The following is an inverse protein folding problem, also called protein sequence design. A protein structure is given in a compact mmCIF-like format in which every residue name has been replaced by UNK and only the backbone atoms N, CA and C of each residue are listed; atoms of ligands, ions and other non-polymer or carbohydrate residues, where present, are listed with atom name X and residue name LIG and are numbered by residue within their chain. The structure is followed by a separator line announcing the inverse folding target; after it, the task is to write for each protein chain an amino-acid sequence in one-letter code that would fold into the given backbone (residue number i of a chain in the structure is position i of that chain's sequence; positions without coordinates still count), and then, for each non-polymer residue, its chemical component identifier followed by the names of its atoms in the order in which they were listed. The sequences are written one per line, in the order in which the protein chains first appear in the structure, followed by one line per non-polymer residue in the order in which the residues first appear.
data_IF_910566112534
#
_entry.id   IF_910566112534
#
_cell.length_a   1.000
_cell.length_b   1.000
_cell.length_c   1.000
_cell.angle_alpha   90.00
_cell.angle_beta   90.00
_cell.angle_gamma   90.00
#
_symmetry.space_group_name_H-M   'P 1'
#
loop_
_entity.id
_entity.type
_entity.pdbx_description
1 polymer ?
#
# COMPACT_ATOMS: atom_id res chain seq x y z
N UNK A 1 28.91 11.77 -1.23
CA UNK A 1 27.72 11.39 -1.70
C UNK A 1 26.97 11.49 -0.23
N UNK A 2 25.81 12.21 -1.18
CA UNK A 2 24.55 12.96 -0.26
C UNK A 2 23.45 11.24 -0.20
N UNK A 3 23.76 10.87 0.93
CA UNK A 3 22.32 10.21 1.66
C UNK A 3 21.23 10.81 1.99
N UNK A 4 19.90 10.02 2.03
CA UNK A 4 18.85 10.79 2.49
C UNK A 4 19.27 11.09 3.80
N UNK A 5 18.30 12.06 4.31
CA UNK A 5 18.46 12.48 5.89
C UNK A 5 17.22 11.43 6.05
N UNK A 6 17.19 10.39 6.99
CA UNK A 6 16.10 9.99 7.83
C UNK A 6 15.44 11.08 8.65
N UNK A 7 14.32 11.09 8.90
CA UNK A 7 13.02 11.67 10.07
C UNK A 7 12.69 10.58 10.68
N UNK A 8 12.21 10.67 11.77
CA UNK A 8 11.34 10.00 12.61
C UNK A 8 11.31 10.93 13.74
N UNK A 9 9.61 10.37 13.92
CA UNK A 9 8.57 11.31 14.65
C UNK A 9 7.66 10.65 15.25
N UNK A 10 7.51 10.56 16.90
CA UNK A 10 6.42 10.09 17.50
C UNK A 10 5.93 11.04 18.19
N UNK A 11 4.78 11.05 18.23
CA UNK A 11 3.57 11.97 18.53
C UNK A 11 2.38 11.13 19.65
N UNK A 12 2.58 11.73 20.61
CA UNK A 12 2.01 11.22 21.79
C UNK A 12 0.67 11.39 21.94
N UNK A 13 0.07 12.20 21.26
CA UNK A 13 -1.70 12.81 20.75
C UNK A 13 -2.16 11.48 20.54
N UNK A 14 -3.58 11.35 21.23
CA UNK A 14 -4.57 10.68 20.47
C UNK A 14 -5.30 11.03 19.35
N UNK A 15 -5.93 10.17 18.68
CA UNK A 15 -7.16 10.53 17.50
C UNK A 15 -6.26 9.99 16.53
N UNK A 16 -7.00 9.66 15.41
CA UNK A 16 -6.57 9.05 13.78
C UNK A 16 -5.58 9.95 12.82
N UNK A 17 -5.58 11.85 13.25
CA UNK A 17 -4.74 12.63 12.20
C UNK A 17 -3.26 12.36 12.88
N UNK A 18 -2.72 12.67 12.22
CA UNK A 18 -1.59 12.80 12.41
C UNK A 18 -0.57 13.99 12.26
N UNK A 19 -1.78 15.28 12.12
CA UNK A 19 -0.94 16.58 11.44
C UNK A 19 -1.14 16.79 12.93
N UNK A 20 -0.44 18.29 13.11
CA UNK A 20 -0.14 18.31 14.55
C UNK A 20 -1.30 19.23 14.79
N UNK A 21 -1.40 20.06 16.60
CA UNK A 21 -2.31 19.94 16.92
C UNK A 21 -2.53 21.62 16.56
N UNK A 22 -3.63 22.07 16.34
CA UNK A 22 -3.71 23.70 16.52
C UNK A 22 -3.27 24.34 17.54
N UNK A 23 -2.50 25.19 17.80
CA UNK A 23 -2.44 26.02 18.96
C UNK A 23 -2.94 27.05 18.69
N UNK A 24 -3.48 28.01 19.76
CA UNK A 24 -3.77 29.28 18.97
C UNK A 24 -3.03 29.99 19.35
N UNK A 25 -2.77 31.43 18.10
CA UNK A 25 -1.51 31.87 18.03
C UNK A 25 -0.26 31.64 17.32
N UNK A 26 -0.05 30.00 16.69
CA UNK A 26 0.98 29.89 16.24
C UNK A 26 0.91 28.50 15.32
N UNK A 27 -0.91 28.14 14.97
CA UNK A 27 -0.91 27.30 14.32
C UNK A 27 -1.31 27.63 13.23
N UNK A 28 -1.33 26.98 11.90
CA UNK A 28 -1.98 27.19 10.44
C UNK A 28 -2.96 26.76 10.11
N UNK A 29 -4.56 27.33 10.12
CA UNK A 29 -5.33 27.27 9.59
C UNK A 29 -5.76 26.11 8.70
N UNK A 30 -7.09 24.92 8.29
CA UNK A 30 -6.29 24.41 7.27
C UNK A 30 -5.57 23.07 6.71
N UNK A 31 -4.27 23.49 7.85
CA UNK A 31 -3.29 22.43 8.76
C UNK A 31 -2.92 21.65 9.26
N UNK A 32 -2.80 22.51 10.46
CA UNK A 32 -3.17 22.13 11.91
C UNK A 32 -5.03 21.47 12.59
N UNK A 33 -4.86 20.62 13.12
CA UNK A 33 -6.29 19.82 13.59
C UNK A 33 -6.62 20.46 15.05
N UNK A 34 -8.05 20.91 15.44
CA UNK A 34 -8.23 20.93 16.69
C UNK A 34 -8.21 20.13 17.61
N UNK A 35 -7.49 20.12 18.94
CA UNK A 35 -6.98 19.17 19.53
C UNK A 35 -7.35 19.72 21.06
N UNK A 36 -7.79 18.72 22.09
CA UNK A 36 -8.16 18.57 23.14
C UNK A 36 -6.69 19.09 24.46
N UNK A 37 -5.07 19.08 23.28
CA UNK A 37 -3.90 19.51 24.32
C UNK A 37 -3.13 19.38 23.05
N UNK A 38 -2.01 20.11 23.36
CA UNK A 38 -0.78 20.28 22.73
C UNK A 38 -0.14 18.77 22.47
N UNK A 39 -0.36 18.46 21.26
CA UNK A 39 0.24 17.20 21.21
C UNK A 39 1.70 17.26 21.70
N UNK A 40 2.58 16.42 22.24
CA UNK A 40 3.58 16.13 22.62
C UNK A 40 4.21 15.16 21.36
N UNK A 41 4.94 16.24 20.37
CA UNK A 41 5.59 15.40 19.74
C UNK A 41 7.39 15.49 19.88
N UNK A 42 8.15 13.78 19.41
CA UNK A 42 9.34 13.83 19.78
C UNK A 42 10.14 13.61 18.31
N UNK A 43 10.83 14.13 18.13
CA UNK A 43 12.09 13.96 17.24
C UNK A 43 13.34 12.49 17.91
N UNK A 44 13.22 11.43 17.35
CA UNK A 44 14.16 10.22 17.55
C UNK A 44 15.25 10.16 16.33
N UNK A 45 15.01 10.92 15.47
CA UNK A 45 15.73 10.67 14.36
C UNK A 45 17.37 10.32 14.43
N UNK A 46 18.02 11.00 15.46
CA UNK A 46 19.41 11.09 15.87
C UNK A 46 19.88 9.78 16.44
N UNK A 47 18.54 9.29 16.97
CA UNK A 47 18.91 7.55 17.80
C UNK A 47 18.40 6.77 16.82
N UNK A 48 18.35 6.83 16.23
CA UNK A 48 17.45 5.64 15.08
C UNK A 48 18.96 4.44 15.04
N UNK A 49 18.67 3.37 15.33
CA UNK A 49 19.47 2.22 14.62
C UNK A 49 19.05 1.50 13.46
N UNK A 50 17.85 1.23 13.20
CA UNK A 50 17.29 0.67 12.00
C UNK A 50 15.89 0.74 12.35
N UNK A 51 14.93 1.17 10.87
CA UNK A 51 13.74 0.96 10.38
C UNK A 51 14.02 -0.22 8.86
N UNK A 52 12.90 -1.02 9.48
CA UNK A 52 12.30 -1.94 8.97
C UNK A 52 10.73 -1.79 8.36
N UNK A 53 10.32 -1.09 7.48
CA UNK A 53 9.02 -1.02 6.34
C UNK A 53 8.39 -1.96 5.60
N UNK A 54 7.11 -2.25 5.58
CA UNK A 54 6.51 -3.13 4.84
C UNK A 54 4.81 -2.83 4.07
N UNK A 55 4.64 -2.05 3.20
CA UNK A 55 3.66 -1.77 3.10
C UNK A 55 3.28 -2.85 1.32
N UNK A 56 1.84 -3.13 0.97
CA UNK A 56 1.76 -3.66 -0.31
C UNK A 56 1.08 -4.57 -0.80
N UNK A 57 0.49 -4.75 -2.19
CA UNK A 57 -0.55 -6.22 -2.03
C UNK A 57 -0.06 -6.84 -1.98
N UNK A 58 -0.76 -8.09 -2.08
CA UNK A 58 -0.33 -9.79 -1.72
C UNK A 58 -1.35 -9.69 -3.24
N UNK A 59 -0.58 -10.39 -4.21
CA UNK A 59 -1.21 -10.81 -5.38
C UNK A 59 -1.74 -12.31 -5.97
N UNK A 60 -1.43 -13.30 -4.88
CA UNK A 60 -2.58 -14.51 -4.56
C UNK A 60 -3.70 -14.13 -3.93
N UNK A 61 -3.76 -13.19 -3.12
CA UNK A 61 -5.15 -12.44 -2.05
C UNK A 61 -5.75 -11.68 -3.12
N UNK A 62 -5.19 -11.06 -3.81
CA UNK A 62 -5.76 -10.07 -5.21
C UNK A 62 -6.29 -8.67 -3.96
N UNK A 63 -5.41 -8.48 -2.25
CA UNK A 63 -5.52 -7.50 -1.61
C UNK A 63 -4.74 -6.41 -1.32
N UNK A 64 -4.81 -5.49 -0.59
CA UNK A 64 -3.47 -5.27 0.24
C UNK A 64 -3.51 -5.32 1.60
N UNK A 65 -2.36 -5.33 2.15
CA UNK A 65 -2.36 -5.82 3.22
C UNK A 65 -1.63 -4.62 4.21
N UNK A 66 -2.16 -4.80 5.70
CA UNK A 66 -1.29 -3.83 6.38
C UNK A 66 -0.53 -3.68 6.80
N UNK A 67 0.07 -2.17 6.27
CA UNK A 67 1.27 -1.85 6.83
C UNK A 67 1.73 -2.07 7.37
N UNK A 68 3.71 -2.29 8.12
CA UNK A 68 4.21 -2.44 9.20
C UNK A 68 5.01 -1.32 9.22
N UNK A 69 5.97 -1.05 10.08
CA UNK A 69 7.16 -0.59 10.51
C UNK A 69 7.68 -0.68 12.20
N UNK A 70 9.14 -1.86 11.69
CA UNK A 70 9.39 -2.41 13.08
C UNK A 70 10.93 -0.82 13.13
N UNK A 71 10.59 -0.08 14.14
CA UNK A 71 11.85 0.96 14.55
C UNK A 71 12.88 0.75 15.67
N UNK A 72 13.89 0.78 15.47
CA UNK A 72 14.78 0.35 16.77
C UNK A 72 15.56 1.68 17.12
N UNK A 73 15.48 2.26 18.34
CA UNK A 73 16.61 3.26 18.46
C UNK A 73 17.12 2.95 20.14
N UNK A 74 18.25 4.03 19.89
CA UNK A 74 19.52 3.62 21.25
C UNK A 74 18.66 4.54 22.28
N UNK A 75 18.65 3.71 23.22
CA UNK A 75 17.84 3.85 24.20
C UNK A 75 18.47 4.07 25.60
N UNK A 76 19.40 4.49 25.41
CA UNK A 76 20.74 4.46 27.01
C UNK A 76 19.99 4.62 28.20
N UNK A 77 19.41 5.82 28.04
CA UNK A 77 18.78 6.92 29.19
C UNK A 77 17.45 5.89 29.78
N UNK A 78 16.95 4.80 29.05
CA UNK A 78 15.46 4.34 29.07
C UNK A 78 14.81 5.04 29.12
N UNK A 79 14.34 6.20 28.35
CA UNK A 79 13.43 6.64 28.01
C UNK A 79 12.35 6.60 27.71
N UNK A 80 12.26 5.67 26.82
CA UNK A 80 11.13 4.32 26.38
C UNK A 80 11.14 3.71 27.00
N UNK A 81 11.10 3.10 27.95
CA UNK A 81 10.86 2.13 29.20
C UNK A 81 9.46 2.85 30.31
N UNK A 82 8.09 2.06 29.69
CA UNK A 82 7.09 2.93 30.60
C UNK A 82 7.19 2.96 31.84
N UNK A 83 8.18 2.32 32.56
CA UNK A 83 8.43 2.17 34.12
C UNK A 83 9.29 2.98 34.45
N UNK A 84 9.87 3.68 33.47
CA UNK A 84 11.21 5.26 34.11
C UNK A 84 10.49 6.04 34.66
N UNK A 85 9.94 5.87 35.84
CA UNK A 85 9.18 7.31 36.58
C UNK A 85 10.04 9.05 36.45
N UNK A 86 11.48 8.83 36.41
CA UNK A 86 12.02 9.92 35.99
C UNK A 86 11.92 10.24 34.30
N UNK A 87 11.53 9.12 33.35
CA UNK A 87 11.74 9.54 31.96
C UNK A 87 10.99 10.72 31.15
N UNK A 88 10.95 11.83 30.26
CA UNK A 88 10.45 12.57 30.06
C UNK A 88 8.96 12.04 28.91
N UNK A 89 8.66 10.59 29.11
CA UNK A 89 7.88 9.76 28.52
C UNK A 89 7.17 8.85 29.10
N UNK A 90 7.41 9.18 30.93
CA UNK A 90 6.91 8.66 31.51
C UNK A 90 5.07 8.88 31.35
N UNK A 91 4.42 7.54 31.82
CA UNK A 91 2.96 7.47 31.06
C UNK A 91 2.32 7.96 30.13
N UNK A 92 3.23 8.60 28.83
CA UNK A 92 2.57 8.55 27.55
C UNK A 92 3.07 7.50 26.69
N UNK A 93 4.02 6.84 26.98
CA UNK A 93 4.12 5.66 26.32
C UNK A 93 2.50 3.98 26.13
N UNK A 94 1.60 4.72 25.72
CA UNK A 94 0.63 3.88 25.63
C UNK A 94 0.72 3.01 24.57
N UNK A 95 0.20 1.93 23.77
CA UNK A 95 -0.32 1.65 22.59
C UNK A 95 -1.22 3.06 21.99
N UNK A 96 -1.16 2.54 20.50
CA UNK A 96 -1.71 3.72 19.50
C UNK A 96 -1.79 4.92 19.79
N UNK A 97 -0.66 5.80 19.92
CA UNK A 97 0.18 6.44 19.86
C UNK A 97 0.79 6.76 18.06
N UNK A 98 1.21 7.82 17.73
CA UNK A 98 1.41 7.76 16.55
C UNK A 98 2.81 7.88 16.05
N UNK A 99 3.20 7.50 14.70
CA UNK A 99 4.62 7.03 14.41
C UNK A 99 4.82 7.55 12.94
N UNK A 100 6.26 8.59 12.56
CA UNK A 100 6.05 9.13 10.90
C UNK A 100 7.62 9.01 10.95
N UNK A 101 7.48 8.36 9.74
CA UNK A 101 8.88 7.96 9.09
C UNK A 101 8.90 8.93 7.68
N UNK A 102 9.63 9.70 7.55
CA UNK A 102 10.11 10.81 6.27
C UNK A 102 11.32 10.33 6.08
N UNK A 103 12.06 10.70 4.75
CA UNK A 103 13.16 11.11 4.00
C UNK A 103 13.25 11.78 3.34
N UNK A 104 14.10 13.13 4.21
CA UNK A 104 14.58 14.31 2.87
C UNK A 104 15.87 13.86 2.19
N UNK A 105 15.47 14.39 0.72
CA UNK A 105 16.82 14.16 -0.01
C UNK A 105 16.50 15.35 -1.09
N UNK A 106 17.53 16.23 -1.41
CA UNK A 106 17.98 17.83 -1.85
C UNK A 106 16.65 18.72 -0.54
N UNK A 107 15.67 18.59 -1.79
CA UNK A 107 14.95 19.90 -0.65
C UNK A 107 13.63 19.34 -0.46
N UNK A 108 13.52 17.70 -1.49
CA UNK A 108 12.25 17.33 -1.29
C UNK A 108 12.00 16.67 0.37
N UNK A 109 10.93 16.12 1.13
CA UNK A 109 10.47 15.89 2.22
C UNK A 109 10.00 14.51 1.36
N UNK A 110 10.01 13.39 1.28
CA UNK A 110 9.37 11.50 0.74
C UNK A 110 8.60 11.09 2.40
N UNK A 111 7.18 10.77 2.28
CA UNK A 111 7.11 10.09 2.90
C UNK A 111 7.01 8.19 3.25
N UNK A 112 7.60 8.04 3.74
CA UNK A 112 7.75 6.19 3.67
C UNK A 112 7.28 5.46 4.68
N UNK A 113 6.52 5.82 5.78
CA UNK A 113 5.52 5.35 6.59
C UNK A 113 4.70 6.45 7.79
N UNK A 114 3.50 6.20 8.05
CA UNK A 114 2.56 6.82 9.26
C UNK A 114 1.98 5.90 9.79
N UNK A 115 1.34 5.56 10.91
CA UNK A 115 0.68 4.28 11.44
C UNK A 115 0.94 5.02 13.31
N UNK A 116 0.41 3.49 13.47
CA UNK A 116 -0.03 3.89 15.29
C UNK A 116 0.92 2.95 15.63
N UNK A 117 1.46 3.16 17.04
CA UNK A 117 2.55 2.27 17.75
C UNK A 117 1.61 1.09 18.46
N UNK A 118 1.82 -0.44 18.03
CA UNK A 118 1.14 -1.77 18.82
C UNK A 118 2.25 -1.76 20.15
N UNK A 119 3.41 -1.55 20.07
CA UNK A 119 4.42 -1.88 21.37
C UNK A 119 5.67 -1.31 21.76
N UNK A 120 6.11 -0.88 22.49
CA UNK A 120 7.69 -0.81 23.20
C UNK A 120 7.99 -2.02 23.45
N UNK A 121 9.52 -2.33 23.51
CA UNK A 121 10.20 -3.48 23.51
C UNK A 121 11.48 -3.06 23.98
N UNK A 122 12.02 -3.00 25.18
CA UNK A 122 13.53 -2.09 25.52
C UNK A 122 14.38 -3.51 25.64
N UNK A 123 14.83 -4.13 25.15
CA UNK A 123 16.19 -5.08 25.03
C UNK A 123 17.44 -4.49 25.17
N UNK A 124 18.24 -5.42 26.96
CA UNK A 124 19.08 -4.64 27.53
C UNK A 124 20.15 -5.99 27.45
N UNK A 125 21.40 -6.03 26.43
CA UNK A 125 21.98 -7.10 25.78
C UNK A 125 22.91 -7.62 27.15
N UNK A 126 23.30 -8.40 28.00
CA UNK A 126 24.14 -8.86 28.90
C UNK A 126 25.47 -8.71 28.19
N UNK A 127 26.14 -7.71 28.00
CA UNK A 127 27.77 -8.29 27.75
C UNK A 127 28.80 -7.71 28.44
N UNK A 128 29.91 -8.20 28.67
CA UNK A 128 30.72 -7.63 29.66
C UNK A 128 31.33 -6.35 29.52
N UNK A 129 30.69 -5.66 28.09
CA UNK A 129 31.27 -4.64 27.52
C UNK A 129 30.83 -3.60 27.03
N UNK A 130 30.04 -2.35 28.33
CA UNK A 130 29.20 -1.76 27.33
C UNK A 130 27.86 -1.74 26.95
N UNK A 131 26.85 -2.12 27.38
CA UNK A 131 25.70 -2.34 26.90
C UNK A 131 25.17 -1.04 26.53
N UNK A 132 24.35 -1.08 25.14
CA UNK A 132 23.81 -0.34 24.47
C UNK A 132 22.67 -1.09 24.63
N UNK A 133 21.63 -0.24 25.32
CA UNK A 133 20.73 -0.38 25.47
C UNK A 133 19.56 0.26 24.38
N UNK A 134 18.78 -0.49 23.81
CA UNK A 134 17.96 -0.41 22.82
C UNK A 134 15.87 -0.38 22.88
N UNK A 135 15.06 0.27 22.54
CA UNK A 135 14.06 0.04 22.43
C UNK A 135 13.67 -0.08 20.85
N UNK A 136 12.67 -1.17 21.08
CA UNK A 136 11.83 -1.77 19.78
C UNK A 136 10.58 -1.08 19.72
N UNK A 137 10.07 -0.58 18.79
CA UNK A 137 8.68 0.24 18.66
C UNK A 137 7.82 -0.79 17.21
N UNK A 138 7.10 -1.37 17.37
CA UNK A 138 6.43 -1.84 16.23
C UNK A 138 5.00 -0.59 16.17
N UNK A 139 4.78 -0.41 14.72
CA UNK A 139 3.48 -0.04 14.34
C UNK A 139 2.79 -0.62 13.00
N UNK A 140 1.64 0.02 13.26
CA UNK A 140 1.30 -0.32 11.55
C UNK A 140 -0.13 0.50 11.16
N UNK A 141 0.11 0.65 10.18
CA UNK A 141 -1.05 1.64 9.50
C UNK A 141 -2.15 1.50 9.77
N UNK A 142 -3.44 2.43 9.30
CA UNK A 142 -4.09 2.90 9.28
C UNK A 142 -5.71 1.37 9.83
N UNK A 143 -4.98 0.55 8.40
CA UNK A 143 -5.82 -0.58 8.51
C UNK A 143 -6.05 -1.59 9.90
N UNK A 144 -5.25 -1.41 10.72
CA UNK A 144 -5.53 -1.32 11.99
C UNK A 144 -7.18 -0.85 12.79
N UNK A 145 -7.11 0.17 12.65
CA UNK A 145 -8.53 0.99 13.16
C UNK A 145 -9.64 0.42 12.62
N UNK A 146 -9.34 -0.18 10.90
CA UNK A 146 -10.48 -0.23 10.41
C UNK A 146 -10.97 -1.88 10.76
N UNK A 147 -9.49 -2.55 10.89
CA UNK A 147 -9.91 -3.89 11.08
C UNK A 147 -10.33 -3.85 12.84
N UNK A 148 -10.16 -3.11 13.89
CA UNK A 148 -10.85 -3.37 15.28
C UNK A 148 -12.31 -2.23 15.32
N UNK A 149 -12.22 -1.85 14.27
CA UNK A 149 -13.59 -1.16 14.28
C UNK A 149 -15.12 -2.09 14.01
N UNK A 150 -15.66 -2.70 15.00
CA UNK A 150 -17.04 -3.23 14.23
C UNK A 150 -17.98 -2.62 14.22
N UNK A 151 -18.88 -2.78 13.08
CA UNK A 151 -20.05 -1.92 12.51
C UNK A 151 -20.49 -2.81 12.22
N UNK A 152 -22.24 -2.47 11.72
CA UNK A 152 -23.32 -3.43 11.46
C UNK A 152 -24.19 -2.70 10.61
N UNK A 153 -25.06 -1.29 11.30
CA UNK A 153 -26.03 -0.52 10.56
C UNK A 153 -24.84 0.53 10.02
N UNK A 154 -25.10 1.08 9.12
CA UNK A 154 -24.41 2.35 8.52
C UNK A 154 -25.12 3.13 7.57
N UNK A 155 -25.03 4.33 8.16
CA UNK A 155 -26.17 5.38 8.03
C UNK A 155 -25.56 5.88 7.18
N UNK A 156 -26.70 6.22 5.94
CA UNK A 156 -26.57 6.72 4.62
C UNK A 156 -26.12 5.81 3.30
N UNK A 157 -26.12 4.00 3.51
CA UNK A 157 -25.84 3.20 3.03
C UNK A 157 -27.04 2.62 2.05
N UNK A 158 -28.00 3.51 1.07
CA UNK A 158 -29.15 2.97 0.74
C UNK A 158 -28.22 2.21 -0.65
N UNK A 159 -29.49 1.55 -1.45
CA UNK A 159 -28.82 1.04 -3.04
C UNK A 159 -28.81 2.18 -3.63
N UNK A 160 -27.72 1.80 -4.93
CA UNK A 160 -27.91 2.75 -5.91
C UNK A 160 -26.60 3.65 -5.67
N UNK A 161 -26.53 3.99 -4.27
CA UNK A 161 -24.83 4.47 -4.66
C UNK A 161 -23.50 4.02 -5.66
N UNK A 162 -22.39 5.44 -5.39
CA UNK A 162 -21.53 4.58 -5.93
C UNK A 162 -20.55 4.14 -5.03
N UNK A 163 -19.15 2.91 -5.44
CA UNK A 163 -18.51 2.27 -4.46
C UNK A 163 -18.02 3.54 -3.50
N UNK A 164 -17.12 4.47 -4.18
CA UNK A 164 -16.88 5.42 -3.55
C UNK A 164 -17.64 6.13 -2.26
N UNK A 165 -18.60 6.87 -2.50
CA UNK A 165 -19.74 7.03 -1.53
C UNK A 165 -19.55 6.02 -0.28
N UNK A 166 -19.85 4.66 -0.89
CA UNK A 166 -20.12 3.70 0.17
C UNK A 166 -18.91 3.66 1.14
N UNK A 167 -17.65 3.79 0.89
CA UNK A 167 -16.39 3.49 1.25
C UNK A 167 -16.29 4.98 2.37
N UNK A 168 -16.39 6.57 1.71
CA UNK A 168 -16.51 6.98 2.45
C UNK A 168 -17.92 7.45 3.84
N UNK A 169 -19.24 6.43 3.42
CA UNK A 169 -19.74 6.56 4.52
C UNK A 169 -19.84 5.41 5.38
N UNK A 170 -18.70 4.46 4.94
CA UNK A 170 -17.77 3.53 5.77
C UNK A 170 -16.64 4.18 7.15
N UNK A 171 -15.92 4.66 6.26
CA UNK A 171 -15.38 5.33 7.17
C UNK A 171 -15.19 6.51 8.16
N UNK A 172 -16.79 7.29 7.64
CA UNK A 172 -17.86 8.10 8.40
C UNK A 172 -18.29 7.63 9.55
N UNK A 173 -18.91 6.20 9.21
CA UNK A 173 -18.87 5.34 10.93
C UNK A 173 -17.95 5.11 11.59
N UNK A 174 -16.35 5.30 11.59
CA UNK A 174 -15.58 4.92 12.14
C UNK A 174 -15.03 6.33 12.67
N UNK A 175 -15.27 7.56 12.64
CA UNK A 175 -15.58 8.81 12.05
C UNK A 175 -13.36 9.04 12.15
N UNK A 176 -13.41 8.23 10.72
CA UNK A 176 -12.06 8.57 10.64
C UNK A 176 -12.29 10.40 9.81
N UNK A 177 -11.03 11.01 9.44
CA UNK A 177 -10.91 11.92 9.22
C UNK A 177 -11.16 12.67 7.72
N UNK A 178 -12.13 13.57 7.19
CA UNK A 178 -11.83 13.68 6.22
C UNK A 178 -11.07 13.78 4.99
N UNK A 179 -9.73 15.19 6.10
CA UNK A 179 -8.49 15.40 5.53
C UNK A 179 -7.32 14.20 5.39
N UNK A 180 -8.18 13.01 5.70
CA UNK A 180 -7.33 11.90 5.47
C UNK A 180 -7.68 10.60 4.48
N UNK A 181 -8.15 11.12 3.53
CA UNK A 181 -9.09 10.26 2.85
C UNK A 181 -8.61 10.32 1.05
N UNK A 182 -8.48 9.89 0.35
CA UNK A 182 -8.84 10.11 -0.91
C UNK A 182 -9.62 9.05 -1.67
N UNK A 183 -10.62 9.39 -2.23
CA UNK A 183 -11.37 8.41 -2.67
C UNK A 183 -11.93 8.74 -4.18
N UNK A 184 -11.85 8.11 -5.15
CA UNK A 184 -12.25 8.17 -6.60
C UNK A 184 -13.64 7.72 -6.27
N UNK A 185 -15.06 8.48 -7.01
CA UNK A 185 -16.09 8.18 -6.81
C UNK A 185 -16.54 6.86 -7.06
N UNK A 186 -15.55 6.55 -8.32
CA UNK A 186 -16.09 4.98 -8.47
C UNK A 186 -17.23 5.04 -9.51
N UNK A 187 -17.34 3.28 -10.53
CA UNK A 187 -17.70 3.22 -11.44
C UNK A 187 -19.38 1.89 -11.09
N UNK A 188 -19.08 1.57 -10.22
CA UNK A 188 -20.11 0.27 -10.16
C UNK A 188 -21.02 0.88 -8.65
N UNK A 189 -22.53 0.81 -9.51
CA UNK A 189 -23.44 0.81 -8.12
C UNK A 189 -23.68 0.17 -7.34
N UNK A 190 -23.78 -0.09 -5.95
CA UNK A 190 -23.87 -0.90 -5.05
C UNK A 190 -25.21 -1.23 -4.59
N UNK A 191 -25.45 -2.21 -3.85
CA UNK A 191 -26.73 -2.76 -3.37
C UNK A 191 -26.82 -1.80 -1.86
N UNK A 192 -28.08 -1.75 -1.27
CA UNK A 192 -28.32 -1.28 -0.04
C UNK A 192 -26.86 -1.95 1.03
N UNK A 193 -26.46 -1.55 2.21
CA UNK A 193 -25.74 -2.16 3.09
C UNK A 193 -26.20 -3.67 3.67
N UNK A 194 -25.34 -4.43 3.40
CA UNK A 194 -26.35 -5.37 4.64
C UNK A 194 -26.66 -5.85 5.49
N UNK A 195 -25.90 -4.37 6.28
CA UNK A 195 -26.41 -4.24 8.37
C UNK A 195 -25.97 -5.00 8.80
N UNK A 196 -25.45 -6.22 8.52
CA UNK A 196 -24.02 -7.46 8.97
C UNK A 196 -23.52 -6.92 9.68
N UNK A 197 -22.87 -7.47 11.21
CA UNK A 197 -21.80 -7.32 11.72
C UNK A 197 -20.84 -7.63 11.12
N UNK A 198 -19.74 -6.82 11.14
CA UNK A 198 -18.67 -6.90 11.07
C UNK A 198 -17.61 -5.76 10.86
N UNK A 199 -16.05 -6.04 10.23
CA UNK A 199 -14.83 -5.25 10.57
C UNK A 199 -15.38 -3.82 9.65
N UNK A 200 -14.84 -2.44 10.25
CA UNK A 200 -15.25 -1.68 9.04
C UNK A 200 -13.86 -1.70 7.65
N UNK A 201 -13.26 -2.59 8.03
CA UNK A 201 -12.17 -3.07 6.42
C UNK A 201 -12.49 -3.95 5.95
N UNK A 202 -13.09 -5.03 6.73
CA UNK A 202 -13.88 -5.94 5.48
C UNK A 202 -14.89 -4.96 5.11
N UNK A 203 -15.65 -5.20 5.37
CA UNK A 203 -17.04 -3.66 4.60
C UNK A 203 -16.38 -2.65 3.41
N UNK A 204 -15.03 -1.97 3.78
CA UNK A 204 -14.37 -1.23 2.73
C UNK A 204 -13.81 -2.58 1.54
N UNK A 205 -13.44 -3.68 2.08
CA UNK A 205 -12.39 -4.29 1.13
C UNK A 205 -13.95 -5.49 -0.02
N UNK A 206 -14.99 -5.76 1.01
CA UNK A 206 -16.17 -5.92 -0.32
C UNK A 206 -16.42 -4.80 -1.31
N UNK A 207 -16.26 -3.59 -1.11
CA UNK A 207 -17.06 -2.43 -1.79
C UNK A 207 -15.84 -2.40 -2.28
N UNK A 208 -14.40 -2.29 -2.11
CA UNK A 208 -12.96 -2.10 -3.21
C UNK A 208 -13.43 -3.49 -4.10
N UNK A 209 -13.42 -4.91 -3.74
CA UNK A 209 -13.73 -6.10 -4.83
C UNK A 209 -14.95 -5.82 -5.55
N UNK A 210 -15.87 -5.29 -5.10
CA UNK A 210 -17.33 -5.31 -5.93
C UNK A 210 -16.67 -4.30 -6.50
N UNK A 211 -15.94 -3.06 -6.90
CA UNK A 211 -15.27 -1.42 -7.71
C UNK A 211 -15.07 -2.47 -9.30
N UNK A 212 -14.09 -3.50 -8.22
CA UNK A 212 -12.85 -4.19 -8.75
C UNK A 212 -11.65 -2.71 -9.06
N UNK A 213 -11.28 -1.90 -7.84
CA UNK A 213 -10.93 -0.95 -7.45
C UNK A 213 -9.61 -1.26 -6.91
N UNK A 214 -9.40 -0.62 -5.49
CA UNK A 214 -8.27 -0.67 -4.96
C UNK A 214 -8.14 0.49 -3.75
N UNK A 215 -8.06 -0.25 -2.62
CA UNK A 215 -8.03 0.33 -1.40
C UNK A 215 -6.95 -0.09 -0.47
N UNK A 216 -5.97 0.94 -0.15
CA UNK A 216 -5.12 0.95 1.03
C UNK A 216 -5.08 2.24 1.57
N UNK A 217 -3.75 2.43 2.29
CA UNK A 217 -3.35 3.30 3.56
C UNK A 217 -1.85 3.50 2.74
N UNK A 218 -1.74 5.45 2.06
CA UNK A 218 -0.66 5.74 1.29
C UNK A 218 0.80 5.63 2.93
N UNK A 219 1.75 6.38 2.52
CA UNK A 219 2.57 6.16 3.28
C UNK A 219 2.45 7.61 4.16
N UNK A 220 1.54 8.55 3.51
CA UNK A 220 1.26 9.63 4.62
C UNK A 220 -0.01 9.12 5.84
N UNK A 221 -0.48 8.14 5.57
CA UNK A 221 -1.48 7.37 6.19
C UNK A 221 -2.66 7.86 6.49
N UNK A 222 -2.95 8.01 5.29
CA UNK A 222 -4.31 8.12 4.78
C UNK A 222 -4.80 7.34 3.79
N UNK A 223 -6.34 6.60 3.87
CA UNK A 223 -6.93 5.82 3.26
C UNK A 223 -7.14 6.06 1.67
N UNK A 224 -6.80 5.51 0.56
CA UNK A 224 -6.86 5.43 -0.34
C UNK A 224 -7.80 5.19 -1.43
N UNK A 225 -8.98 5.21 -1.82
CA UNK A 225 -9.99 4.24 -2.89
C UNK A 225 -9.30 5.06 -4.36
N UNK A 226 -9.33 3.93 -4.74
CA UNK A 226 -8.73 4.09 -6.66
C UNK A 226 -10.00 3.34 -7.22
N UNK A 227 -10.66 3.80 -8.25
CA UNK A 227 -11.45 2.92 -9.00
C UNK A 227 -11.27 2.32 -10.06
N UNK A 228 -11.54 1.75 -10.92
CA UNK A 228 -11.60 0.77 -11.56
C UNK A 228 -11.11 1.37 -13.38
N UNK A 229 -11.59 2.93 -13.36
CA UNK A 229 -10.47 3.35 -14.46
C UNK A 229 -9.08 4.01 -14.43
N UNK A 230 -8.80 4.19 -12.93
CA UNK A 230 -7.21 4.14 -12.16
C UNK A 230 -6.66 3.02 -12.66
N UNK A 231 -6.97 2.04 -11.93
CA UNK A 231 -6.71 0.42 -12.15
C UNK A 231 -6.39 -0.38 -13.58
N UNK A 232 -6.87 0.60 -14.84
CA UNK A 232 -7.08 -0.06 -15.51
C UNK A 232 -6.00 0.71 -16.46
N UNK A 233 -5.94 2.40 -16.16
CA UNK A 233 -5.25 3.20 -17.09
C UNK A 233 -3.68 3.76 -16.65
N UNK A 234 -3.71 3.85 -15.57
CA UNK A 234 -2.23 3.93 -15.18
C UNK A 234 -1.00 3.72 -15.74
N UNK A 235 -0.89 2.15 -15.86
CA UNK A 235 -0.28 1.52 -16.80
C UNK A 235 0.78 2.31 -17.72
N UNK A 236 -0.49 2.90 -18.44
CA UNK A 236 0.00 4.13 -19.25
C UNK A 236 0.89 5.22 -19.17
N UNK A 237 1.11 5.09 -18.39
CA UNK A 237 1.62 6.58 -17.80
C UNK A 237 3.09 6.63 -18.38
N UNK A 238 4.66 7.70 -18.48
CA UNK A 238 5.16 6.97 -18.95
C UNK A 238 6.36 6.58 -17.43
N UNK A 239 6.94 5.74 -17.68
CA UNK A 239 7.62 4.24 -17.09
C UNK A 239 8.69 5.14 -16.32
N UNK A 240 9.33 4.89 -15.46
CA UNK A 240 10.67 5.00 -14.60
C UNK A 240 11.58 3.60 -15.23
N UNK A 241 12.62 4.12 -15.93
CA UNK A 241 13.50 3.06 -16.63
C UNK A 241 14.24 2.54 -15.97
N UNK A 242 14.59 1.20 -15.52
CA UNK A 242 15.65 0.42 -15.13
C UNK A 242 16.65 -0.71 -16.21
N UNK A 243 17.81 -0.46 -16.17
CA UNK A 243 18.35 -1.42 -16.30
C UNK A 243 19.53 -1.72 -15.64
N UNK A 244 20.44 -2.79 -16.06
CA UNK A 244 22.09 -3.29 -15.74
C UNK A 244 23.02 -3.50 -16.57
N UNK A 245 22.61 -2.37 -17.60
CA UNK A 245 24.02 -1.87 -18.66
C UNK A 245 24.45 -0.81 -18.85
N UNK A 246 24.01 0.31 -17.72
CA UNK A 246 24.53 1.64 -17.54
C UNK A 246 23.41 2.77 -18.94
N UNK A 247 22.63 2.47 -19.73
CA UNK A 247 22.08 3.29 -20.33
C UNK A 247 20.42 4.00 -19.11
N UNK A 248 20.33 3.51 -17.91
CA UNK A 248 18.98 4.28 -17.28
C UNK A 248 19.49 3.75 -15.84
N UNK A 249 18.53 3.90 -15.18
CA UNK A 249 18.63 3.60 -13.58
C UNK A 249 19.45 1.96 -13.00
N UNK A 250 20.55 1.93 -12.49
CA UNK A 250 20.92 1.14 -12.44
C UNK A 250 20.22 0.38 -11.53
N UNK A 251 20.15 -1.00 -11.05
CA UNK A 251 19.30 -1.40 -9.59
C UNK A 251 20.37 -2.75 -8.86
N UNK A 252 19.97 -3.01 -7.87
CA UNK A 252 21.05 -3.64 -7.09
C UNK A 252 20.69 -5.40 -7.65
N UNK A 253 18.97 -5.66 -7.33
CA UNK A 253 18.45 -7.06 -7.84
C UNK A 253 17.35 -6.67 -8.33
N UNK A 254 17.23 -7.64 -9.52
CA UNK A 254 15.70 -8.01 -10.20
C UNK A 254 15.29 -9.37 -10.13
N UNK A 255 14.36 -9.82 -9.87
CA UNK A 255 13.82 -11.10 -9.63
C UNK A 255 12.70 -11.43 -10.15
N UNK A 256 13.49 -11.93 -11.90
CA UNK A 256 12.33 -13.03 -12.66
C UNK A 256 12.16 -13.84 -12.57
N UNK A 257 10.64 -14.09 -13.20
CA UNK A 257 9.86 -15.53 -12.70
C UNK A 257 9.10 -15.98 -14.16
N UNK A 258 8.85 -16.89 -14.64
CA UNK A 258 8.19 -16.99 -15.38
C UNK A 258 7.50 -18.92 -14.67
N UNK A 259 5.50 -18.42 -13.78
CA UNK A 259 4.75 -19.36 -13.29
C UNK A 259 3.69 -19.17 -13.60
N UNK A 260 2.48 -20.39 -12.88
CA UNK A 260 1.05 -20.30 -13.33
C UNK A 260 0.70 -19.85 -11.69
N UNK A 261 1.00 -19.00 -10.75
CA UNK A 261 0.85 -18.80 -9.50
C UNK A 261 0.12 -17.62 -10.13
N UNK A 262 -0.56 -16.44 -11.03
CA UNK A 262 -1.46 -15.75 -11.53
C UNK A 262 -1.97 -16.39 -12.51
N UNK A 263 -2.25 -17.04 -12.80
CA UNK A 263 -2.96 -18.25 -13.91
C UNK A 263 -4.10 -18.58 -13.04
N UNK A 264 -5.56 -17.46 -14.20
CA UNK A 264 -6.91 -18.01 -13.21
C UNK A 264 -7.55 -17.80 -14.78
N UNK A 265 -8.43 -18.67 -15.34
CA UNK A 265 -8.86 -19.27 -16.57
C UNK A 265 -10.26 -19.48 -16.11
N UNK A 266 -10.97 -19.33 -14.82
CA UNK A 266 -12.21 -19.79 -14.95
C UNK A 266 -12.43 -18.46 -13.15
N UNK A 267 -13.42 -17.93 -13.66
CA UNK A 267 -13.93 -17.00 -12.52
C UNK A 267 -15.50 -17.47 -12.00
N UNK A 268 -16.26 -17.15 -11.40
CA UNK A 268 -17.09 -17.34 -10.70
C UNK A 268 -17.56 -16.38 -9.77
N UNK A 269 -18.49 -15.34 -9.98
CA UNK A 269 -18.45 -14.20 -9.14
C UNK A 269 -20.17 -14.21 -8.66
N UNK A 270 -20.54 -14.14 -7.49
CA UNK A 270 -22.21 -13.93 -6.66
C UNK A 270 -22.27 -12.41 -6.21
N UNK A 271 -22.72 -11.73 -6.93
CA UNK A 271 -23.87 -10.96 -5.70
C UNK A 271 -24.71 -11.06 -5.41
N UNK A 272 -24.52 -10.34 -3.46
CA UNK A 272 -25.73 -11.35 -2.38
C UNK A 272 -27.49 -11.40 -3.45
N UNK A 273 -27.70 -11.93 -2.86
CA UNK A 273 -28.90 -12.78 -3.69
C UNK A 273 -29.33 -12.26 -5.20
N UNK A 274 -28.12 -12.23 -5.91
CA UNK A 274 -28.46 -12.84 -6.95
C UNK A 274 -27.45 -14.13 -7.84
N UNK A 275 -28.03 -14.37 -8.93
CA UNK A 275 -27.55 -15.86 -9.58
C UNK A 275 -25.77 -15.79 -9.65
N UNK A 276 -24.86 -16.87 -9.56
CA UNK A 276 -23.47 -16.84 -10.24
C UNK A 276 -23.70 -16.63 -11.28
N UNK A 277 -22.33 -15.55 -11.89
CA UNK A 277 -21.62 -15.65 -12.97
C UNK A 277 -20.45 -15.97 -13.32
N UNK A 278 -20.47 -16.71 -14.34
CA UNK A 278 -19.29 -17.78 -14.67
C UNK A 278 -18.65 -17.52 -15.87
N UNK A 279 -17.59 -17.05 -16.33
CA UNK A 279 -16.55 -16.83 -17.65
C UNK A 279 -15.50 -18.00 -17.16
N UNK A 280 -15.33 -18.09 -18.47
CA UNK A 280 -13.67 -19.84 -18.53
C UNK A 280 -13.34 -19.60 -19.75
N UNK A 281 -11.93 -19.91 -20.21
CA UNK A 281 -11.31 -19.84 -21.12
C UNK A 281 -10.85 -21.38 -21.63
N UNK A 282 -11.43 -21.65 -21.98
CA UNK A 282 -11.34 -23.47 -22.67
C UNK A 282 -10.02 -24.07 -23.01
N UNK A 283 -9.01 -22.84 -23.92
CA UNK A 283 -7.54 -22.99 -24.51
C UNK A 283 -6.36 -22.88 -23.28
N UNK A 284 -7.21 -21.88 -22.46
CA UNK A 284 -5.88 -21.77 -21.12
C UNK A 284 -6.51 -23.48 -20.51
N UNK A 285 -7.41 -23.21 -20.20
CA UNK A 285 -8.15 -24.76 -19.21
C UNK A 285 -7.52 -26.25 -19.78
N UNK A 286 -7.04 -25.93 -21.54
CA UNK A 286 -6.35 -27.08 -21.87
C UNK A 286 -4.85 -27.12 -22.00
N UNK A 287 -4.33 -26.08 -21.61
CA UNK A 287 -2.80 -25.69 -21.67
C UNK A 287 -2.63 -25.67 -19.80
N UNK A 288 -3.18 -25.20 -19.28
CA UNK A 288 -2.87 -24.86 -17.69
C UNK A 288 -3.61 -25.41 -16.49
N UNK A 289 -5.22 -26.47 -16.87
CA UNK A 289 -5.73 -27.05 -16.47
C UNK A 289 -6.56 -26.00 -15.55
N UNK A 290 -7.89 -26.15 -14.94
CA UNK A 290 -8.68 -25.42 -14.07
C UNK A 290 -7.86 -24.97 -13.27
N UNK A 291 -7.78 -23.56 -13.39
CA UNK A 291 -7.77 -22.64 -11.99
C UNK A 291 -8.83 -21.66 -11.88
N UNK A 292 -9.51 -21.99 -10.65
CA UNK A 292 -10.91 -20.99 -10.39
C UNK A 292 -10.25 -20.20 -9.61
N UNK A 293 -11.12 -18.85 -9.30
CA UNK A 293 -11.16 -17.91 -9.04
C UNK A 293 -12.78 -17.93 -8.22
N UNK A 294 -13.47 -17.42 -7.53
CA UNK A 294 -14.46 -17.57 -6.60
C UNK A 294 -14.53 -16.54 -5.80
N UNK A 295 -15.87 -15.32 -6.25
CA UNK A 295 -15.84 -14.29 -5.35
C UNK A 295 -17.58 -14.40 -4.98
N UNK A 296 -17.50 -14.20 -3.78
CA UNK A 296 -18.98 -14.48 -3.16
C UNK A 296 -19.78 -13.21 -2.14
N UNK A 297 -20.82 -12.50 -2.20
CA UNK A 297 -21.22 -11.71 -1.08
C UNK A 297 -21.01 -10.22 -1.99
N UNK A 298 -20.26 -10.34 -3.25
CA UNK A 298 -20.63 -8.80 -3.24
C UNK A 298 -21.67 -7.67 -3.24
N UNK A 299 -21.57 -6.63 -3.89
CA UNK A 299 -22.70 -5.86 -3.45
C UNK A 299 -23.19 -4.98 -5.29
N UNK A 300 -22.48 -5.76 -6.14
CA UNK A 300 -23.37 -5.45 -7.52
C UNK A 300 -24.81 -5.46 -7.29
N UNK A 301 -25.32 -4.48 -8.52
CA UNK A 301 -26.47 -4.22 -8.19
C UNK A 301 -27.39 -5.38 -9.35
N UNK A 302 -26.73 -5.99 -10.04
CA UNK A 302 -27.10 -6.69 -11.29
C UNK A 302 -26.24 -7.90 -11.90
N UNK A 303 -26.81 -8.88 -12.35
CA UNK A 303 -25.71 -10.21 -13.17
C UNK A 303 -25.00 -9.57 -13.67
N UNK A 304 -25.44 -8.48 -14.81
CA UNK A 304 -24.43 -8.12 -16.17
C UNK A 304 -23.57 -7.56 -15.36
N UNK A 305 -23.19 -6.39 -14.65
CA UNK A 305 -21.83 -6.10 -13.81
C UNK A 305 -21.05 -7.37 -13.33
N UNK A 306 -21.78 -8.36 -12.64
CA UNK A 306 -20.86 -9.62 -12.32
C UNK A 306 -20.93 -10.74 -13.24
N UNK A 307 -21.20 -10.64 -14.34
CA UNK A 307 -20.43 -11.36 -15.48
C UNK A 307 -19.60 -10.41 -16.42
N UNK A 308 -19.30 -9.09 -16.36
CA UNK A 308 -18.27 -8.36 -16.42
C UNK A 308 -17.32 -8.39 -16.08
N UNK A 309 -17.64 -8.68 -14.55
CA UNK A 309 -16.38 -8.80 -13.74
C UNK A 309 -15.40 -9.98 -14.08
N UNK A 310 -16.39 -11.06 -14.24
CA UNK A 310 -15.65 -12.57 -13.91
C UNK A 310 -15.02 -12.64 -15.44
N UNK A 311 -15.17 -12.14 -16.73
CA UNK A 311 -15.31 -11.82 -17.89
C UNK A 311 -13.33 -11.06 -18.13
N UNK A 312 -13.29 -9.94 -17.04
CA UNK A 312 -12.35 -9.54 -17.12
C UNK A 312 -11.27 -9.75 -16.59
N UNK A 313 -11.47 -10.47 -15.39
CA UNK A 313 -10.78 -11.46 -14.54
C UNK A 313 -10.07 -12.57 -15.30
N UNK A 314 -11.09 -13.42 -16.12
CA UNK A 314 -10.55 -14.36 -16.81
C UNK A 314 -9.31 -13.38 -17.94
N UNK A 315 -9.64 -12.83 -18.60
CA UNK A 315 -9.08 -11.72 -19.81
C UNK A 315 -7.79 -11.62 -19.68
N UNK A 316 -7.29 -11.11 -18.26
CA UNK A 316 -6.39 -10.70 -17.42
C UNK A 316 -5.34 -11.60 -17.01
N UNK A 317 -6.12 -12.82 -16.76
CA UNK A 317 -5.66 -13.90 -16.26
C UNK A 317 -5.18 -15.46 -16.44
N UNK A 318 -5.92 -15.51 -17.84
CA UNK A 318 -5.86 -16.74 -18.21
C UNK A 318 -4.24 -17.43 -18.85
N UNK A 319 -3.54 -16.17 -19.33
CA UNK A 319 -2.15 -16.62 -19.85
C UNK A 319 -1.20 -16.40 -18.44
N UNK A 320 -0.04 -16.30 -18.86
CA UNK A 320 1.53 -15.67 -17.98
C UNK A 320 2.68 -15.91 -19.04
N UNK A 321 2.97 -14.97 -18.93
CA UNK A 321 4.64 -14.42 -19.27
C UNK A 321 5.57 -14.25 -18.36
N UNK A 322 6.95 -14.41 -18.71
CA UNK A 322 7.87 -13.94 -18.23
C UNK A 322 7.75 -12.40 -17.29
N UNK A 323 8.24 -12.54 -15.87
CA UNK A 323 8.02 -11.08 -15.46
C UNK A 323 8.72 -10.80 -14.46
N UNK A 324 8.85 -9.13 -13.73
CA UNK A 324 10.08 -9.07 -12.86
C UNK A 324 9.02 -8.76 -12.03
N UNK A 325 9.18 -9.59 -10.47
CA UNK A 325 8.10 -9.59 -9.38
C UNK A 325 8.77 -9.06 -8.54
N UNK A 326 10.22 -8.59 -8.41
CA UNK A 326 10.85 -7.45 -7.66
C UNK A 326 11.63 -7.02 -7.94
N UNK A 327 12.26 -5.79 -7.85
CA UNK A 327 13.42 -4.93 -7.65
C UNK A 327 13.81 -4.19 -6.82
N UNK A 328 15.19 -4.48 -6.39
CA UNK A 328 15.74 -3.88 -5.17
C UNK A 328 16.56 -2.61 -5.60
N UNK A 329 16.86 -1.07 -5.29
CA UNK A 329 17.50 -0.34 -4.67
C UNK A 329 18.55 -0.27 -3.67
N UNK A 330 19.70 0.16 -3.87
CA UNK A 330 20.97 0.93 -3.02
C UNK A 330 21.32 1.94 -3.05
N UNK A 331 20.43 2.40 -2.14
CA UNK A 331 20.59 4.09 -1.85
C UNK A 331 22.42 4.46 -1.75
N UNK A 332 22.99 3.49 -0.84
CA UNK A 332 24.04 3.58 -0.82
C UNK A 332 25.51 3.36 -2.48
N UNK A 333 24.65 3.29 -3.29
CA UNK A 333 24.99 3.55 -4.17
C UNK A 333 26.14 4.50 -4.91
N UNK A 334 27.31 4.26 -5.09
CA UNK A 334 27.85 6.00 -5.71
C UNK A 334 27.22 6.60 -7.05
N UNK A 335 27.02 8.18 -7.11
CA UNK A 335 26.74 8.28 -7.53
C UNK A 335 24.99 8.24 -8.39
N UNK A 336 23.99 7.95 -7.04
CA UNK A 336 23.11 7.58 -7.54
C UNK A 336 21.53 8.38 -7.52
N UNK A 337 21.48 9.34 -7.86
CA UNK A 337 20.64 10.36 -7.32
C UNK A 337 19.33 10.20 -8.55
N UNK A 338 19.11 9.50 -9.14
CA UNK A 338 18.21 9.21 -9.53
C UNK A 338 17.58 7.70 -9.52
N UNK A 339 18.35 6.73 -8.93
CA UNK A 339 18.24 5.80 -8.25
C UNK A 339 17.26 6.10 -6.84
N UNK A 340 18.12 7.28 -6.11
CA UNK A 340 17.38 7.60 -4.76
C UNK A 340 16.15 8.37 -4.84
N UNK A 341 15.94 8.96 -6.11
CA UNK A 341 14.47 9.39 -6.53
C UNK A 341 13.82 8.90 -6.59
N UNK A 342 13.96 7.86 -7.42
CA UNK A 342 13.13 6.87 -8.11
C UNK A 342 12.66 5.71 -6.64
N UNK A 343 13.90 5.66 -5.91
CA UNK A 343 13.46 4.59 -4.35
C UNK A 343 12.21 5.42 -3.89
N UNK A 344 12.29 6.99 -3.48
CA UNK A 344 11.81 7.51 -2.54
C UNK A 344 10.43 7.70 -3.43
N UNK A 345 10.50 8.26 -4.54
CA UNK A 345 9.32 8.91 -5.03
C UNK A 345 8.00 7.92 -5.59
N UNK A 346 9.07 7.08 -6.40
CA UNK A 346 7.79 5.75 -6.57
C UNK A 346 6.83 5.00 -5.45
N UNK A 347 5.69 4.88 -5.69
CA UNK A 347 4.38 4.12 -5.04
C UNK A 347 3.73 3.63 -5.66
N UNK A 348 2.73 2.90 -5.32
CA UNK A 348 1.39 2.38 -6.06
C UNK A 348 0.85 2.50 -6.78
N UNK A 349 0.72 1.68 -8.07
CA UNK A 349 0.40 2.22 -9.86
C UNK A 349 0.78 2.81 -10.30
N UNK A 350 2.32 3.39 -9.74
CA UNK A 350 4.01 3.56 -10.57
C UNK A 350 4.13 2.97 -11.82
N UNK A 351 4.39 3.36 -13.04
CA UNK A 351 4.76 2.51 -13.76
C UNK A 351 6.48 2.36 -14.20
N UNK A 352 6.80 1.09 -14.28
CA UNK A 352 8.27 1.05 -14.37
C UNK A 352 8.84 0.16 -15.43
N UNK A 353 9.60 0.55 -16.18
CA UNK A 353 10.28 -0.56 -17.17
C UNK A 353 11.62 -1.36 -16.65
N UNK A 354 11.64 -2.57 -16.32
CA UNK A 354 12.69 -3.38 -15.69
C UNK A 354 13.34 -3.87 -17.41
N UNK A 355 14.94 -3.76 -17.22
CA UNK A 355 15.39 -4.79 -18.38
C UNK A 355 16.80 -5.40 -17.88
N UNK A 356 16.88 -6.40 -17.59
CA UNK A 356 17.79 -7.28 -17.67
C UNK A 356 18.45 -7.89 -18.04
N UNK A 357 19.97 -8.07 -18.57
CA UNK A 357 20.69 -8.72 -19.44
C UNK A 357 21.41 -10.12 -18.85
N UNK A 358 20.84 -11.19 -19.94
CA UNK A 358 20.65 -12.33 -19.82
C UNK A 358 22.11 -13.31 -20.15
N UNK A 359 22.42 -14.60 -20.02
CA UNK A 359 23.53 -15.28 -20.64
C UNK A 359 22.77 -14.97 -22.32
N UNK A 360 23.78 -15.77 -23.24
CA UNK A 360 23.60 -15.85 -24.84
C UNK A 360 22.98 -14.97 -25.30
N UNK A 361 22.97 -13.28 -24.82
CA UNK A 361 22.92 -12.37 -25.27
C UNK A 361 21.43 -12.33 -25.62
N UNK A 362 20.68 -12.47 -24.73
CA UNK A 362 18.86 -12.05 -24.93
C UNK A 362 18.95 -10.81 -23.19
N UNK A 363 17.50 -10.74 -23.88
CA UNK A 363 17.18 -9.54 -22.75
C UNK A 363 15.50 -10.44 -21.88
N UNK A 364 16.07 -9.74 -20.64
CA UNK A 364 14.41 -9.85 -20.16
C UNK A 364 14.05 -8.38 -19.96
N UNK A 365 12.95 -7.71 -20.66
CA UNK A 365 12.07 -6.95 -21.08
C UNK A 365 10.68 -7.19 -20.64
N UNK A 366 10.31 -5.75 -19.32
CA UNK A 366 9.30 -5.79 -18.64
C UNK A 366 8.50 -4.11 -18.39
N UNK A 367 7.25 -4.30 -18.63
CA UNK A 367 6.56 -2.52 -18.19
C UNK A 367 5.63 -3.28 -17.59
N UNK A 368 5.90 -2.76 -16.09
CA UNK A 368 5.11 -3.23 -14.80
C UNK A 368 4.32 -2.33 -13.62
N UNK A 369 3.80 -2.18 -13.26
CA UNK A 369 3.26 -1.25 -11.57
C UNK A 369 4.06 -1.49 -10.62
N UNK A 370 4.35 -0.74 -9.68
CA UNK A 370 4.74 -1.01 -8.09
C UNK A 370 3.28 -0.99 -7.31
N UNK A 371 3.47 -2.29 -6.52
CA UNK A 371 2.36 -2.95 -6.09
C UNK A 371 3.05 -2.95 -4.32
N UNK A 372 4.20 -2.99 -3.75
CA UNK A 372 4.63 -2.86 -2.46
C UNK A 372 6.25 -1.82 -2.30
N UNK A 373 5.97 -1.33 -1.06
CA UNK A 373 7.19 -0.92 -1.23
C UNK A 373 7.66 -1.31 0.23
N UNK A 374 9.03 -2.20 0.27
CA UNK A 374 9.36 -2.11 1.57
C UNK A 374 11.20 -1.75 1.56
N UNK A 375 11.55 -0.97 2.90
CA UNK A 375 12.72 -0.55 3.13
C UNK A 375 13.29 -1.04 4.40
N UNK A 376 14.67 -1.41 4.64
CA UNK A 376 15.72 -1.62 4.81
C UNK A 376 16.49 -1.04 5.47
N UNK A 377 16.66 0.23 6.58
CA UNK A 377 17.75 1.25 6.99
C UNK A 377 18.66 0.61 8.18
N UNK A 378 19.42 0.96 7.76
CA UNK A 378 20.53 0.85 8.92
C UNK A 378 21.57 2.40 9.08
N UNK A 379 22.26 2.30 9.82
CA UNK A 379 23.39 3.58 9.24
C UNK A 379 24.44 3.10 8.36
N UNK A 380 24.43 1.80 7.92
CA UNK A 380 25.30 1.68 6.69
C UNK A 380 24.58 0.99 5.42
N UNK A 381 23.43 1.09 5.19
CA UNK A 381 22.87 0.33 4.43
C UNK A 381 21.25 1.15 4.01
N UNK A 382 20.91 0.84 3.09
CA UNK A 382 19.18 1.15 2.79
C UNK A 382 18.90 0.76 1.59
N UNK A 383 18.46 -0.78 1.74
CA UNK A 383 17.69 -1.22 0.50
C UNK A 383 16.18 -0.90 0.32
N UNK A 384 15.88 -0.18 -0.76
CA UNK A 384 14.43 -0.50 -0.95
C UNK A 384 14.31 -1.49 -1.99
N UNK A 385 12.79 -2.22 -1.88
CA UNK A 385 11.96 -3.31 -2.35
C UNK A 385 11.31 -2.77 -3.15
N UNK A 386 10.81 -3.37 -4.18
CA UNK A 386 9.57 -2.36 -4.92
C UNK A 386 9.27 -4.05 -5.32
N UNK A 387 7.89 -4.65 -4.65
CA UNK A 387 7.04 -5.32 -5.49
C UNK A 387 6.13 -5.56 -6.83
N UNK A 388 6.82 -5.45 -7.69
CA UNK A 388 5.78 -5.39 -9.08
C UNK A 388 5.19 -6.06 -9.89
N UNK A 389 3.86 -5.73 -10.49
CA UNK A 389 2.39 -7.00 -11.23
C UNK A 389 2.34 -5.89 -12.40
N UNK A 390 1.76 -6.61 -12.63
CA UNK A 390 1.38 -6.50 -14.67
C UNK A 390 -0.42 -5.26 -13.82
N UNK A 391 -1.07 -5.02 -14.19
CA UNK A 391 -2.40 -3.89 -14.20
C UNK A 391 -3.52 -4.63 -13.12
N UNK A 392 -3.90 -4.70 -12.75
CA UNK A 392 -4.98 -5.12 -12.01
C UNK A 392 -5.75 -5.49 -12.32
N UNK A 393 -6.50 -4.91 -13.83
CA UNK A 393 -7.29 -5.35 -14.63
C UNK A 393 -6.71 -4.82 -15.92
N UNK A 394 -6.86 -5.25 -17.38
CA UNK A 394 -5.81 -4.96 -18.51
C UNK A 394 -7.25 -4.59 -19.56
N UNK A 395 -7.25 -3.19 -19.78
CA UNK A 395 -8.32 -2.60 -20.65
C UNK A 395 -7.79 -2.07 -21.70
N UNK A 396 -8.58 -2.05 -23.47
CA UNK A 396 -7.83 -1.46 -24.34
C UNK A 396 -7.75 0.69 -24.03
N UNK A 397 -6.67 0.70 -23.80
CA UNK A 397 -5.88 2.55 -23.47
C UNK A 397 -5.91 2.83 -25.38
N UNK A 398 -6.84 3.51 -25.68
CA UNK A 398 -6.40 4.24 -27.14
C UNK A 398 -5.31 5.53 -26.98
N UNK A 399 -4.63 4.92 -28.18
CA UNK A 399 -3.07 5.27 -28.63
C UNK A 399 -2.10 4.72 -27.77
N UNK A 400 -2.23 3.63 -27.25
CA UNK A 400 -1.23 3.23 -26.49
C UNK A 400 -0.38 1.76 -27.26
N UNK A 401 1.08 2.35 -27.52
CA UNK A 401 1.60 1.38 -28.29
C UNK A 401 1.66 0.23 -27.46
N UNK A 402 1.22 -0.63 -26.72
CA UNK A 402 1.37 -1.45 -25.66
C UNK A 402 -0.11 -1.91 -25.23
N UNK A 403 -1.16 -1.46 -24.81
CA UNK A 403 -2.34 -1.42 -24.59
C UNK A 403 -3.67 -0.90 -25.43
N UNK A 404 -2.95 -0.68 -26.35
CA UNK A 404 -3.89 0.04 -27.71
C UNK A 404 -4.73 -0.79 -29.25
N UNK A 405 -3.78 -2.06 -28.59
CA UNK A 405 -4.01 -3.11 -29.95
C UNK A 405 -4.83 -3.81 -29.97
N UNK A 406 -5.59 -3.12 -31.22
CA UNK A 406 -6.66 -3.62 -31.16
C UNK A 406 -7.08 -5.44 -31.60
N UNK A 407 -8.47 -6.19 -31.21
CA UNK A 407 -8.04 -7.91 -31.12
C UNK A 407 -6.96 -8.68 -30.69
N UNK A 408 -5.91 -7.47 -29.28
CA UNK A 408 -4.88 -8.25 -28.55
C UNK A 408 -5.37 -7.45 -27.01
N UNK A 409 -5.59 -5.92 -26.87
CA UNK A 409 -6.10 -5.61 -25.96
C UNK A 409 -7.68 -5.53 -25.91
N UNK A 410 -7.60 -6.24 -23.99
CA UNK A 410 -9.56 -6.09 -23.79
C UNK A 410 -10.10 -5.31 -23.88
N UNK A 411 -11.13 -4.73 -24.29
CA UNK A 411 -11.86 -3.99 -23.52
C UNK A 411 -12.55 -4.10 -22.36
N UNK A 412 -12.23 -3.01 -21.30
CA UNK A 412 -12.27 -3.32 -19.97
C UNK A 412 -13.69 -2.43 -19.85
N UNK A 413 -14.42 -3.60 -18.71
CA UNK A 413 -15.84 -3.14 -18.11
C UNK A 413 -15.94 -1.51 -17.81
#
# INVERSE_FOLDING_TARGET
MTIPTINAYINFSTGPSFAQAMILDQGILDTNVLADAAAVIVDVSDVVDSINTRRGRNAQADQFQTGTLSLRIVDQNGYFNPMNISGPYYQLLTPMRKVQITATYGAVTYPIFSGFITSYSTTTPQSSVGDVVYTTIQAVDAFRLAQNAQISTVAGTSAGQLTGARINNLLDAISWPNSMRDVDPGLTTVQADPGTARTALQACQVVETTEFGAFYVDASGSFIFQDRNLTASSVAAAPVVFNDNGTAIDYFNAVWVTNDTLVYNEANITATGLATQTASDAASIAKYFLHSYNQQNLLMQDTATALNYAQAYVASRAETSVRCDEIQLDLYTANYDAGIIAALDLDYFDPVTITTNQPGGTTLTKTLQVFGKSMEITPNSWRVKMTTLEAIIDGLILDSALYGILDTSVLSY
#
